data_IF_536953110578
#
_entry.id   IF_536953110578
#
_cell.length_a   1.000
_cell.length_b   1.000
_cell.length_c   1.000
_cell.angle_alpha   90.00
_cell.angle_beta   90.00
_cell.angle_gamma   90.00
#
_symmetry.space_group_name_H-M   'P 1'
#
loop_
_entity.id
_entity.type
_entity.pdbx_description
1 polymer ?
#
# COMPACT_ATOMS: atom_id res chain seq x y z
N UNK A 1 -5.08 -21.43 17.56
CA UNK A 1 -4.29 -22.40 16.24
C UNK A 1 -5.42 -22.28 15.02
N UNK A 2 -6.82 -21.97 15.47
CA UNK A 2 -7.83 -21.79 13.95
C UNK A 2 -8.46 -20.96 13.33
N UNK A 3 -7.92 -19.82 13.93
CA UNK A 3 -8.29 -18.24 13.71
C UNK A 3 -7.56 -18.38 12.28
N UNK A 4 -6.44 -18.69 12.35
CA UNK A 4 -5.59 -18.07 10.60
C UNK A 4 -6.16 -18.78 9.45
N UNK A 5 -6.06 -20.15 9.76
CA UNK A 5 -7.02 -21.13 8.69
C UNK A 5 -8.64 -20.63 8.41
N UNK A 6 -9.35 -20.56 9.61
CA UNK A 6 -10.59 -19.31 9.28
C UNK A 6 -10.94 -18.16 8.61
N UNK A 7 -9.93 -17.47 8.91
CA UNK A 7 -10.17 -16.00 8.30
C UNK A 7 -9.62 -15.87 6.73
N UNK A 8 -8.73 -17.45 6.60
CA UNK A 8 -8.26 -17.16 4.69
C UNK A 8 -9.21 -18.05 4.23
N UNK A 9 -9.94 -18.65 5.18
CA UNK A 9 -11.21 -19.65 4.40
C UNK A 9 -12.38 -18.62 3.98
N UNK A 10 -12.80 -17.97 5.35
CA UNK A 10 -13.72 -16.60 5.21
C UNK A 10 -13.75 -15.73 4.12
N UNK A 11 -12.12 -15.83 3.92
CA UNK A 11 -11.91 -14.26 2.48
C UNK A 11 -11.75 -14.95 1.30
N UNK A 12 -10.98 -16.42 1.55
CA UNK A 12 -11.71 -17.25 0.14
C UNK A 12 -12.95 -17.58 -0.25
N UNK A 13 -13.80 -17.96 0.74
CA UNK A 13 -15.72 -18.29 0.53
C UNK A 13 -16.10 -16.47 -0.06
N UNK A 14 -15.37 -15.29 0.71
CA UNK A 14 -16.11 -14.35 0.18
C UNK A 14 -15.84 -13.72 -1.15
N UNK A 15 -14.42 -14.23 -1.75
CA UNK A 15 -13.78 -13.76 -2.52
C UNK A 15 -13.91 -14.58 -3.88
N UNK A 16 -14.49 -15.79 -3.50
CA UNK A 16 -15.18 -16.74 -4.66
C UNK A 16 -16.69 -15.84 -5.07
N UNK A 17 -17.65 -16.01 -3.58
CA UNK A 17 -18.69 -15.65 -3.71
C UNK A 17 -18.87 -14.44 -4.42
N UNK A 18 -17.93 -13.66 -4.81
CA UNK A 18 -17.90 -11.85 -5.34
C UNK A 18 -18.14 -12.39 -6.72
N UNK A 19 -17.81 -13.47 -7.27
CA UNK A 19 -17.65 -13.53 -8.87
C UNK A 19 -18.57 -13.92 -9.52
N UNK A 20 -18.98 -12.87 -10.92
CA UNK A 20 -19.38 -13.47 -12.05
C UNK A 20 -19.24 -15.19 -12.35
N UNK A 21 -20.67 -15.78 -12.68
CA UNK A 21 -19.98 -17.06 -12.98
C UNK A 21 -19.60 -17.41 -14.31
N UNK A 22 -19.47 -16.15 -14.96
CA UNK A 22 -19.33 -16.37 -16.56
C UNK A 22 -18.11 -16.78 -17.44
N UNK A 23 -17.78 -17.98 -18.14
CA UNK A 23 -16.74 -18.87 -18.40
C UNK A 23 -15.92 -17.69 -19.66
N UNK A 24 -15.38 -16.39 -19.36
CA UNK A 24 -15.25 -15.85 -20.53
C UNK A 24 -14.32 -14.44 -19.97
N UNK A 25 -13.98 -14.56 -18.90
CA UNK A 25 -13.28 -13.71 -17.95
C UNK A 25 -11.81 -14.05 -17.80
N UNK A 26 -10.87 -13.22 -18.51
CA UNK A 26 -9.18 -13.58 -18.73
C UNK A 26 -9.02 -13.26 -17.03
N UNK A 27 -7.50 -12.76 -16.55
CA UNK A 27 -6.82 -12.60 -15.61
C UNK A 27 -7.42 -11.27 -14.79
N UNK A 28 -7.75 -10.34 -15.61
CA UNK A 28 -8.71 -9.61 -15.23
C UNK A 28 -9.28 -9.78 -13.45
N UNK A 29 -10.47 -10.35 -13.16
CA UNK A 29 -11.15 -10.85 -12.03
C UNK A 29 -10.04 -11.50 -10.84
N UNK A 30 -8.98 -11.98 -11.13
CA UNK A 30 -8.09 -12.42 -10.81
C UNK A 30 -7.18 -11.33 -9.90
N UNK A 31 -7.12 -10.50 -10.61
CA UNK A 31 -5.83 -9.50 -10.42
C UNK A 31 -6.01 -8.20 -10.60
N UNK A 32 -7.23 -7.98 -11.38
CA UNK A 32 -7.36 -6.44 -11.23
C UNK A 32 -8.29 -5.71 -10.23
N UNK A 33 -8.83 -6.27 -9.24
CA UNK A 33 -9.84 -5.58 -8.17
C UNK A 33 -9.21 -5.54 -7.08
N UNK A 34 -9.52 -4.83 -6.41
CA UNK A 34 -9.01 -4.15 -4.89
C UNK A 34 -9.56 -5.83 -3.90
N UNK A 35 -10.33 -6.32 -3.99
CA UNK A 35 -10.64 -7.39 -3.23
C UNK A 35 -9.60 -8.75 -3.86
N UNK A 36 -9.43 -8.53 -4.59
CA UNK A 36 -7.79 -9.83 -5.04
C UNK A 36 -6.69 -8.89 -4.83
N UNK A 37 -6.53 -7.32 -4.81
CA UNK A 37 -5.70 -7.94 -4.35
C UNK A 37 -5.27 -7.77 -2.52
N UNK A 38 -6.69 -7.49 -1.80
CA UNK A 38 -6.59 -7.73 -0.06
C UNK A 38 -6.47 -9.73 -0.23
N UNK A 39 -7.31 -10.37 -0.82
CA UNK A 39 -7.07 -11.70 -0.73
C UNK A 39 -5.85 -12.51 -0.88
N UNK A 40 -5.01 -11.89 -2.07
CA UNK A 40 -3.34 -12.56 -2.45
C UNK A 40 -2.90 -11.86 -1.17
N UNK A 41 -2.88 -10.42 -0.71
CA UNK A 41 -2.36 -10.53 0.44
C UNK A 41 -2.42 -11.22 1.66
N UNK A 42 -3.70 -11.11 2.18
CA UNK A 42 -3.49 -12.78 2.98
C UNK A 42 -3.71 -13.80 3.23
N UNK A 43 -3.32 -14.59 1.67
CA UNK A 43 -2.67 -15.70 0.89
C UNK A 43 -1.25 -15.71 1.48
N UNK A 44 -0.75 -14.24 1.26
CA UNK A 44 1.04 -14.63 1.18
C UNK A 44 1.45 -14.65 2.77
N UNK A 45 0.66 -14.00 3.77
CA UNK A 45 0.96 -14.29 5.33
C UNK A 45 2.04 -15.35 5.68
N UNK A 46 1.20 -16.84 5.11
CA UNK A 46 2.35 -17.68 5.79
C UNK A 46 3.51 -17.75 5.00
N UNK A 47 3.26 -17.59 3.54
CA UNK A 47 4.92 -17.57 2.85
C UNK A 47 5.78 -16.15 3.56
N UNK A 48 5.01 -15.56 4.59
CA UNK A 48 5.88 -13.97 4.83
C UNK A 48 5.91 -14.82 5.70
N UNK A 49 5.57 -14.94 6.84
CA UNK A 49 5.89 -16.18 7.88
C UNK A 49 6.94 -16.77 7.88
N UNK A 50 6.88 -17.72 6.32
CA UNK A 50 7.95 -18.71 6.52
C UNK A 50 9.47 -17.40 5.82
N UNK A 51 9.18 -16.76 5.33
CA UNK A 51 10.19 -16.31 4.77
C UNK A 51 11.28 -15.34 5.72
N UNK A 52 10.33 -15.06 6.96
CA UNK A 52 10.93 -14.12 7.91
C UNK A 52 11.42 -15.03 9.07
N UNK A 53 11.19 -16.66 9.37
CA UNK A 53 11.88 -17.71 10.08
C UNK A 53 13.23 -18.10 9.08
N UNK A 54 12.69 -18.54 7.61
CA UNK A 54 14.42 -18.94 7.03
C UNK A 54 15.14 -17.63 7.19
N UNK A 55 14.86 -16.43 6.93
CA UNK A 55 16.01 -15.78 7.08
C UNK A 55 16.58 -15.42 8.38
N UNK A 56 15.51 -15.45 9.72
CA UNK A 56 15.91 -15.26 11.13
C UNK A 56 16.83 -16.48 10.78
N UNK A 57 16.48 -17.22 10.89
CA UNK A 57 17.45 -18.50 10.91
C UNK A 57 18.71 -18.72 10.72
N UNK A 58 18.94 -18.22 9.39
CA UNK A 58 20.18 -17.83 8.86
C UNK A 58 21.22 -16.93 9.02
N UNK A 59 20.81 -16.13 9.98
CA UNK A 59 20.81 -14.73 10.64
C UNK A 59 21.29 -14.85 12.08
N UNK A 60 21.13 -15.78 12.48
CA UNK A 60 20.87 -16.06 14.05
C UNK A 60 20.63 -15.28 15.42
N UNK A 61 20.97 -14.81 16.43
CA UNK A 61 19.90 -14.30 17.53
C UNK A 61 19.31 -12.96 16.87
N UNK A 62 20.33 -12.06 16.26
CA UNK A 62 20.10 -10.74 15.83
C UNK A 62 19.27 -10.70 14.50
N UNK A 63 18.84 -12.00 13.80
CA UNK A 63 18.53 -11.99 12.56
C UNK A 63 16.71 -11.35 12.64
N UNK A 64 15.73 -12.29 13.70
CA UNK A 64 14.68 -11.91 14.15
C UNK A 64 13.79 -10.84 13.71
N UNK A 65 14.41 -9.76 14.20
CA UNK A 65 14.24 -8.45 13.60
C UNK A 65 14.39 -7.45 12.57
N UNK A 66 15.74 -8.01 11.75
CA UNK A 66 15.87 -7.23 10.84
C UNK A 66 14.59 -8.43 10.02
N UNK A 67 14.52 -9.33 9.84
CA UNK A 67 14.16 -10.17 8.59
C UNK A 67 12.65 -10.06 8.61
N UNK A 68 12.19 -10.03 10.01
CA UNK A 68 10.86 -9.08 9.98
C UNK A 68 10.66 -7.82 9.50
N UNK A 69 11.53 -6.49 9.56
CA UNK A 69 10.91 -5.23 9.25
C UNK A 69 11.44 -5.83 7.59
N UNK A 70 12.12 -6.07 7.52
CA UNK A 70 12.39 -6.51 5.97
C UNK A 70 10.74 -6.46 5.11
N UNK A 71 10.76 -8.23 5.49
CA UNK A 71 9.66 -8.73 5.10
C UNK A 71 8.09 -7.83 5.12
N UNK A 72 7.80 -7.33 6.25
CA UNK A 72 6.84 -6.60 6.40
C UNK A 72 7.07 -4.93 6.20
N UNK A 73 7.80 -4.48 5.36
CA UNK A 73 7.87 -3.30 4.20
C UNK A 73 7.14 -3.82 3.15
N UNK A 74 7.98 -5.00 2.81
CA UNK A 74 6.68 -5.61 1.36
C UNK A 74 5.65 -5.62 1.66
N UNK A 75 5.51 -6.63 2.24
CA UNK A 75 4.34 -7.40 2.58
C UNK A 75 3.21 -6.20 2.84
N UNK A 76 3.29 -4.97 3.51
CA UNK A 76 2.42 -3.97 3.94
C UNK A 76 2.84 -3.14 3.32
N UNK A 77 3.71 -2.87 2.42
CA UNK A 77 3.36 -1.83 1.09
C UNK A 77 2.91 -1.86 0.22
N UNK A 78 3.52 -3.15 -0.80
CA UNK A 78 3.29 -4.30 -1.83
C UNK A 78 1.62 -3.86 -2.07
N UNK A 79 1.15 -4.72 -1.55
CA UNK A 79 -0.83 -4.35 -1.67
C UNK A 79 -1.14 -3.09 -2.09
N UNK A 80 -0.82 -1.95 -1.20
CA UNK A 80 -1.55 -0.43 -1.18
C UNK A 80 -1.54 -0.36 -2.69
N UNK A 81 0.32 -0.57 -2.82
CA UNK A 81 0.72 -0.09 -4.21
C UNK A 81 -0.58 -0.71 -5.43
N UNK A 82 0.13 -1.77 -5.11
CA UNK A 82 -0.76 -2.56 -6.20
C UNK A 82 -2.45 -1.95 -6.49
N UNK A 83 -2.95 -1.48 -5.18
CA UNK A 83 -4.87 -1.34 -5.08
C UNK A 83 -4.71 0.10 -5.77
N UNK A 84 -3.68 0.87 -6.03
CA UNK A 84 -3.49 2.47 -6.21
C UNK A 84 -3.44 2.59 -7.69
N UNK A 85 -2.32 1.25 -8.64
CA UNK A 85 -1.98 1.08 -9.87
C UNK A 85 -3.23 0.34 -10.27
N UNK A 86 -4.58 -0.05 -9.68
CA UNK A 86 -5.94 -0.68 -10.34
C UNK A 86 -6.05 0.31 -11.43
N UNK A 87 -6.54 -0.25 -12.56
CA UNK A 87 -7.31 0.66 -13.31
C UNK A 87 -8.63 1.51 -12.75
N UNK A 88 -8.84 2.64 -13.18
CA UNK A 88 -10.15 2.97 -13.16
C UNK A 88 -11.49 2.61 -14.46
N UNK A 89 -12.78 2.77 -14.17
CA UNK A 89 -13.49 2.51 -15.29
C UNK A 89 -13.30 2.91 -16.54
N UNK A 90 -12.78 4.22 -17.13
CA UNK A 90 -12.45 4.71 -18.05
C UNK A 90 -11.01 4.58 -18.69
N UNK A 91 -9.98 3.95 -17.90
CA UNK A 91 -8.45 3.56 -18.52
C UNK A 91 -8.29 3.30 -19.82
N UNK A 92 -7.64 4.23 -20.60
CA UNK A 92 -7.25 3.94 -21.60
C UNK A 92 -8.24 4.64 -22.38
N UNK A 93 -9.23 5.56 -21.93
CA UNK A 93 -10.23 6.06 -22.79
C UNK A 93 -10.12 7.69 -22.20
N UNK A 94 -10.51 7.58 -20.86
CA UNK A 94 -11.43 9.04 -20.45
C UNK A 94 -9.29 9.79 -19.87
N UNK A 95 -10.13 11.16 -20.40
CA UNK A 95 -8.87 11.86 -20.25
C UNK A 95 -7.60 11.64 -18.86
N UNK A 96 -6.47 12.05 -19.24
CA UNK A 96 -6.08 11.72 -18.43
C UNK A 96 -5.70 13.43 -17.83
N UNK A 97 -6.05 13.30 -16.08
CA UNK A 97 -6.19 14.47 -15.34
C UNK A 97 -4.95 14.82 -14.42
N UNK A 98 -4.49 15.71 -13.87
CA UNK A 98 -3.13 16.07 -13.36
C UNK A 98 -3.82 17.42 -12.05
N UNK A 99 -3.55 17.32 -11.09
CA UNK A 99 -3.45 18.54 -10.21
C UNK A 99 -2.58 18.82 -9.45
N UNK A 100 -1.89 19.69 -10.20
CA UNK A 100 -0.71 20.49 -9.17
C UNK A 100 -0.63 21.41 -8.38
N UNK A 101 -1.81 21.62 -8.27
CA UNK A 101 -2.17 22.87 -7.22
C UNK A 101 -2.11 22.12 -5.58
N UNK A 102 -1.32 22.31 -4.40
CA UNK A 102 -1.37 21.80 -2.93
C UNK A 102 -2.42 21.80 -2.40
N UNK A 103 -3.07 21.42 -1.78
CA UNK A 103 -3.96 21.37 -1.19
C UNK A 103 -5.60 21.50 -1.71
N UNK A 104 -5.98 21.52 -2.85
CA UNK A 104 -6.83 22.32 -3.96
C UNK A 104 -7.96 20.32 -4.01
N UNK A 105 -7.08 19.83 -3.74
CA UNK A 105 -8.13 18.07 -3.89
C UNK A 105 -8.67 17.49 -2.66
N UNK A 106 -7.72 18.08 -1.65
CA UNK A 106 -8.32 17.69 -0.19
C UNK A 106 -9.23 18.75 0.52
N UNK A 107 -9.17 19.89 -0.24
CA UNK A 107 -9.98 20.84 -0.20
C UNK A 107 -11.52 20.31 -0.91
N UNK A 108 -11.76 20.20 -2.27
CA UNK A 108 -12.84 19.65 -3.14
C UNK A 108 -13.49 17.86 -2.28
N UNK A 109 -12.58 17.52 -2.20
CA UNK A 109 -13.02 15.97 -0.69
C UNK A 109 -14.05 16.41 0.29
N UNK A 110 -13.08 17.56 0.75
CA UNK A 110 -13.65 18.06 2.11
C UNK A 110 -14.84 18.51 2.28
N UNK A 111 -14.55 19.21 1.36
CA UNK A 111 -16.14 20.44 0.86
C UNK A 111 -17.34 20.02 -0.07
N UNK A 112 -16.65 18.62 -0.81
CA UNK A 112 -17.67 18.18 -2.08
C UNK A 112 -17.81 17.22 -1.87
N UNK A 113 -17.32 16.26 -1.07
CA UNK A 113 -16.82 14.73 -0.81
C UNK A 113 -17.80 14.48 0.50
N UNK A 114 -18.54 13.23 -0.05
CA UNK A 114 -18.84 12.35 1.19
C UNK A 114 -17.89 12.10 2.71
N UNK A 115 -18.29 12.25 3.68
CA UNK A 115 -17.34 11.80 4.81
C UNK A 115 -16.72 10.26 4.39
N UNK A 116 -17.44 9.73 4.20
CA UNK A 116 -17.02 8.10 3.82
C UNK A 116 -15.67 8.43 2.69
N UNK A 117 -15.96 9.11 1.86
CA UNK A 117 -15.01 9.16 0.41
C UNK A 117 -13.68 9.64 1.16
N UNK A 118 -13.72 11.31 2.26
CA UNK A 118 -12.55 11.65 2.83
C UNK A 118 -12.28 10.71 3.24
N UNK A 119 -12.36 9.81 4.19
CA UNK A 119 -11.80 9.13 5.15
C UNK A 119 -11.07 7.98 4.50
N UNK A 120 -11.85 7.30 3.41
CA UNK A 120 -11.13 6.47 2.31
C UNK A 120 -9.83 7.11 1.61
N UNK A 121 -10.24 8.71 0.99
CA UNK A 121 -9.00 8.96 0.41
C UNK A 121 -7.73 9.42 1.18
N UNK A 122 -7.87 10.57 2.15
CA UNK A 122 -7.12 10.90 3.01
C UNK A 122 -5.99 9.12 3.89
N UNK A 123 -7.25 8.72 3.87
CA UNK A 123 -6.68 7.37 4.85
C UNK A 123 -5.88 6.69 4.08
N UNK A 124 -6.45 6.54 3.06
CA UNK A 124 -6.66 5.32 1.97
C UNK A 124 -4.53 6.00 1.87
N UNK A 125 -4.30 6.84 1.42
CA UNK A 125 -3.23 7.61 0.88
C UNK A 125 -1.70 7.60 2.27
N UNK A 126 -2.55 8.52 3.14
CA UNK A 126 -1.95 7.59 4.53
C UNK A 126 -1.37 6.47 4.70
N UNK A 127 -1.90 5.64 4.49
CA UNK A 127 -1.71 3.92 4.69
C UNK A 127 -0.43 3.61 3.61
N UNK A 128 -0.42 3.66 2.08
CA UNK A 128 0.37 3.80 1.34
C UNK A 128 1.56 3.33 1.06
N UNK A 129 2.07 4.37 1.77
CA UNK A 129 3.84 4.30 2.39
C UNK A 129 4.04 4.12 3.86
N UNK A 130 2.48 3.14 4.94
CA UNK A 130 3.01 3.91 6.23
C UNK A 130 3.62 2.48 6.27
N UNK A 131 3.56 1.09 6.08
CA UNK A 131 4.50 0.21 6.61
C UNK A 131 6.09 0.76 6.04
N UNK A 132 6.26 0.68 4.50
CA UNK A 132 7.48 1.59 4.18
C UNK A 132 8.21 2.69 5.14
N UNK A 133 7.64 3.38 5.81
CA UNK A 133 7.52 4.14 6.66
C UNK A 133 8.04 4.13 8.24
N UNK A 134 7.45 2.73 8.92
CA UNK A 134 7.25 2.30 9.95
C UNK A 134 8.77 1.05 9.75
N UNK A 135 9.17 0.28 9.13
CA UNK A 135 9.80 -0.51 9.06
C UNK A 135 10.83 -0.34 8.51
N UNK A 136 11.21 0.58 7.50
CA UNK A 136 12.28 1.14 7.39
C UNK A 136 13.43 1.62 7.74
N UNK A 137 13.49 2.94 8.94
CA UNK A 137 14.24 3.22 10.16
C UNK A 137 14.27 2.26 10.49
N UNK A 138 13.78 0.96 10.95
CA UNK A 138 13.76 0.23 12.39
C UNK A 138 15.63 -0.52 11.29
N UNK A 139 14.93 -1.03 10.37
CA UNK A 139 16.34 -2.09 9.31
C UNK A 139 17.31 -0.72 8.77
N UNK A 140 17.64 0.22 8.36
CA UNK A 140 18.20 0.90 7.79
C UNK A 140 17.99 1.89 8.77
N UNK A 141 20.00 2.31 8.87
CA UNK A 141 19.87 3.91 9.76
C UNK A 141 19.61 4.59 9.02
N UNK A 142 20.53 4.57 7.97
CA UNK A 142 20.63 5.68 6.95
C UNK A 142 18.99 6.50 6.39
N UNK A 143 18.06 5.62 7.21
CA UNK A 143 16.47 6.13 6.89
C UNK A 143 15.74 6.23 8.10
N UNK A 144 16.71 6.39 9.41
CA UNK A 144 15.90 6.62 10.76
C UNK A 144 16.37 7.77 10.73
N UNK A 145 15.42 8.83 9.70
CA UNK A 145 15.04 10.14 10.08
C UNK A 145 13.48 10.57 9.62
N UNK A 146 12.85 11.09 10.24
CA UNK A 146 11.53 11.58 9.72
C UNK A 146 11.83 12.63 8.37
N UNK A 147 12.55 13.51 8.21
CA UNK A 147 12.67 14.41 7.05
C UNK A 147 12.84 13.38 5.52
N UNK A 148 14.09 12.38 6.06
CA UNK A 148 14.24 11.21 5.13
C UNK A 148 13.01 10.38 4.86
N UNK A 149 12.55 9.86 5.73
CA UNK A 149 11.17 8.63 5.33
C UNK A 149 10.00 10.02 4.14
N UNK A 150 9.66 11.40 4.60
CA UNK A 150 9.37 11.77 4.05
C UNK A 150 9.53 12.36 2.86
N UNK A 151 11.25 12.62 2.30
CA UNK A 151 11.31 13.05 1.45
C UNK A 151 11.81 11.16 0.34
N UNK A 152 11.90 10.20 1.06
CA UNK A 152 11.13 8.74 0.16
C UNK A 152 9.71 8.55 0.25
N UNK A 153 8.94 8.78 1.47
CA UNK A 153 7.52 8.85 0.73
C UNK A 153 7.81 10.01 -0.57
N UNK A 154 8.03 10.94 -0.51
CA UNK A 154 7.38 11.72 -1.36
C UNK A 154 7.78 11.01 -2.70
N UNK A 155 9.10 10.40 -2.88
CA UNK A 155 10.16 10.25 -4.01
C UNK A 155 8.96 8.87 -4.72
N UNK A 156 8.21 8.28 -3.88
CA UNK A 156 8.01 6.68 -4.05
C UNK A 156 6.52 7.30 -4.75
N UNK A 157 6.10 8.20 -4.24
CA UNK A 157 4.20 8.67 -4.68
C UNK A 157 4.90 9.44 -5.71
N UNK A 158 5.58 10.29 -6.00
CA UNK A 158 5.94 10.89 -7.67
C UNK A 158 5.75 9.51 -8.22
N UNK A 159 7.00 8.56 -7.93
CA UNK A 159 7.10 7.60 -9.22
C UNK A 159 5.48 6.71 -9.66
N UNK A 160 4.71 6.28 -8.25
CA UNK A 160 3.35 5.98 -8.91
C UNK A 160 2.55 6.82 -9.16
N UNK A 161 2.23 8.16 -9.35
CA UNK A 161 1.43 9.60 -9.59
C UNK A 161 1.94 9.42 -10.97
N UNK A 162 2.93 9.11 -11.34
CA UNK A 162 3.89 9.67 -12.79
C UNK A 162 3.13 8.22 -13.95
N UNK A 163 3.24 6.85 -12.76
CA UNK A 163 2.91 5.69 -13.64
C UNK A 163 1.88 5.43 -13.55
N UNK A 164 0.97 6.35 -12.96
CA UNK A 164 -1.05 6.30 -12.79
C UNK A 164 -1.11 7.48 -14.26
N UNK A 165 -0.19 8.16 -14.71
CA UNK A 165 -0.47 9.62 -15.39
C UNK A 165 0.29 8.50 -16.62
N UNK A 166 0.77 7.90 -17.06
CA UNK A 166 1.67 7.10 -18.31
C UNK A 166 1.25 5.96 -18.80
N UNK A 167 0.62 5.03 -17.40
CA UNK A 167 -0.26 3.77 -17.89
C UNK A 167 -1.50 4.50 -17.73
N UNK A 168 -2.00 5.65 -17.79
CA UNK A 168 -3.63 5.96 -18.17
C UNK A 168 -4.61 5.39 -17.58
N UNK A 169 -4.30 5.26 -15.90
CA UNK A 169 -5.40 4.23 -15.28
C UNK A 169 -6.66 4.92 -14.92
N UNK A 170 -7.04 6.69 -15.66
CA UNK A 170 -8.01 6.74 -15.08
C UNK A 170 -8.27 7.31 -13.97
N UNK A 171 -6.77 7.60 -13.32
CA UNK A 171 -6.53 8.60 -11.93
C UNK A 171 -6.67 10.05 -12.44
N UNK A 172 -6.39 10.79 -11.39
CA UNK A 172 -6.10 11.93 -11.48
C UNK A 172 -4.55 11.85 -10.56
N UNK A 173 -3.61 12.45 -11.13
CA UNK A 173 -2.03 12.69 -10.66
C UNK A 173 -1.98 13.74 -10.32
N UNK A 174 -1.71 13.95 -8.67
CA UNK A 174 -2.29 14.62 -7.97
C UNK A 174 -1.33 15.04 -6.94
N UNK A 175 -0.76 16.37 -6.46
CA UNK A 175 0.52 16.74 -5.51
C UNK A 175 -0.53 16.52 -3.93
N UNK A 176 -1.66 16.35 -4.05
CA UNK A 176 -1.88 16.51 -2.72
C UNK A 176 -1.97 14.86 -2.33
N UNK A 177 -1.80 13.48 -3.24
CA UNK A 177 -1.73 12.03 -3.24
C UNK A 177 -0.36 11.89 -3.00
N UNK A 178 0.35 13.17 -3.41
CA UNK A 178 2.28 12.48 -2.93
C UNK A 178 2.18 13.48 -1.42
N UNK A 179 1.30 14.84 -1.38
CA UNK A 179 1.75 14.90 0.34
C UNK A 179 1.05 14.17 1.45
N UNK A 180 -0.02 13.19 0.93
CA UNK A 180 -0.70 12.32 1.82
C UNK A 180 0.32 11.36 2.17
N UNK A 181 0.76 10.20 1.09
CA UNK A 181 1.81 9.28 1.00
C UNK A 181 2.85 9.96 1.83
N UNK A 182 3.53 11.10 1.19
CA UNK A 182 4.39 11.34 2.30
C UNK A 182 4.49 11.53 4.05
N UNK A 183 3.66 12.04 4.24
CA UNK A 183 3.17 12.82 5.52
C UNK A 183 2.72 11.36 6.48
N UNK A 184 1.91 10.43 5.61
CA UNK A 184 2.10 8.49 5.92
C UNK A 184 3.45 7.98 6.64
N UNK A 185 4.10 7.86 5.59
CA UNK A 185 5.58 7.54 5.88
C UNK A 185 6.09 8.16 6.69
N UNK A 186 6.23 9.46 6.85
CA UNK A 186 6.56 9.93 7.70
C UNK A 186 6.11 10.10 9.64
N UNK A 187 4.52 10.06 9.41
CA UNK A 187 4.32 9.70 10.82
C UNK A 187 4.42 8.00 10.87
N UNK A 188 4.50 7.24 10.23
CA UNK A 188 4.43 5.84 10.21
C UNK A 188 6.06 5.72 10.97
N UNK A 189 7.02 6.26 10.90
CA UNK A 189 8.34 6.42 11.07
C UNK A 189 8.51 7.06 11.90
N UNK A 190 7.93 7.86 12.84
CA UNK A 190 7.61 8.63 13.78
C UNK A 190 7.20 7.94 15.18
N UNK A 191 6.25 6.59 14.64
CA UNK A 191 5.44 5.74 15.75
C UNK A 191 6.58 4.79 15.56
N UNK A 192 7.69 4.52 14.67
CA UNK A 192 8.47 3.46 15.02
C UNK A 192 10.16 4.08 15.64
N UNK A 193 9.71 5.12 16.29
CA UNK A 193 11.18 5.93 17.05
C UNK A 193 11.89 4.84 18.03
N UNK A 194 11.17 4.68 18.58
CA UNK A 194 11.62 3.96 19.69
C UNK A 194 12.81 2.63 19.37
N UNK A 195 12.15 1.95 18.10
CA UNK A 195 12.88 0.98 18.00
C UNK A 195 14.33 0.67 16.11
N UNK A 196 14.06 2.27 15.79
CA UNK A 196 15.27 2.65 15.36
C UNK A 196 16.71 1.97 15.02
N UNK A 197 16.89 1.69 13.59
CA UNK A 197 18.11 1.20 14.12
C UNK A 197 19.22 1.75 14.38
N UNK A 198 20.11 1.68 15.57
CA UNK A 198 21.26 2.60 15.98
C UNK A 198 22.51 2.35 15.68
#
# INVERSE_FOLDING_TARGET
MLLAPAVLLAAAVAFVAQRPLHHRAGWQPWLGTVNAAVFWSLVALPLSAGLVWVLARRRGDRGWGRSFAEVAVVHGTVPWVWMILLPGPGAGVAPRRVSLLPLRDLYEVLTQGTPVTAVVQIGGNLLVFAALGFFAPVRFRALASVPRMLALGAACSVLVETAQYVLWLDRVSSVDDVLLNATGAGLAALASRRWWAR
#
